data_IF_938684446105
#
_entry.id   IF_938684446105
#
_cell.length_a   1.000
_cell.length_b   1.000
_cell.length_c   1.000
_cell.angle_alpha   90.00
_cell.angle_beta   90.00
_cell.angle_gamma   90.00
#
_symmetry.space_group_name_H-M   'P 1'
#
loop_
_entity.id
_entity.type
_entity.pdbx_description
1 polymer ?
#
# COMPACT_ATOMS: atom_id res chain seq x y z
N UNK A 1 25.68 0.83 14.27
CA UNK A 1 24.40 0.64 14.43
C UNK A 1 23.82 2.10 14.39
N UNK A 2 23.18 2.73 13.14
CA UNK A 2 22.35 4.21 12.93
C UNK A 2 21.53 4.36 13.46
N UNK A 3 20.96 5.38 14.89
CA UNK A 3 19.58 4.85 14.66
C UNK A 3 18.11 4.47 13.95
N UNK A 4 18.72 5.00 12.90
CA UNK A 4 17.33 4.43 11.12
C UNK A 4 18.02 2.77 11.21
N UNK A 5 19.00 2.17 12.25
CA UNK A 5 18.52 0.86 12.15
C UNK A 5 17.63 0.10 12.76
N UNK A 6 16.70 0.79 13.82
CA UNK A 6 15.76 0.24 14.62
C UNK A 6 14.61 -0.10 14.10
N UNK A 7 13.83 -1.29 14.31
CA UNK A 7 12.66 -1.77 13.69
C UNK A 7 11.61 -0.49 14.32
N UNK A 8 11.09 0.06 12.44
CA UNK A 8 9.80 1.17 13.11
C UNK A 8 8.98 0.26 13.92
N UNK A 9 8.36 1.04 14.74
CA UNK A 9 7.35 0.71 15.77
C UNK A 9 6.16 0.15 15.04
N UNK A 10 5.81 -0.60 15.83
CA UNK A 10 4.31 -1.83 15.32
C UNK A 10 3.15 -1.05 15.27
N UNK A 11 2.61 -0.55 13.66
CA UNK A 11 1.38 -0.51 13.31
C UNK A 11 1.80 0.89 11.91
N UNK A 12 1.13 0.16 11.05
CA UNK A 12 1.44 0.58 9.56
C UNK A 12 -0.21 1.98 9.92
N UNK A 13 0.05 2.86 8.96
CA UNK A 13 -1.01 3.92 8.96
C UNK A 13 -2.54 3.62 8.97
N UNK A 14 -2.40 2.03 8.00
CA UNK A 14 -4.16 1.64 7.97
C UNK A 14 -4.28 0.52 9.56
N UNK A 15 -3.33 0.44 9.85
CA UNK A 15 -3.63 -0.27 11.10
C UNK A 15 -4.10 0.74 12.44
N UNK A 16 -3.38 2.24 12.66
CA UNK A 16 -3.73 2.92 13.37
C UNK A 16 -5.09 3.69 12.60
N UNK A 17 -5.56 3.75 11.87
CA UNK A 17 -6.96 3.81 11.27
C UNK A 17 -7.59 3.14 12.03
N UNK A 18 -7.84 2.01 11.60
CA UNK A 18 -8.64 1.03 12.25
C UNK A 18 -8.88 1.06 13.97
N UNK A 19 -8.09 1.71 14.64
CA UNK A 19 -7.93 1.60 16.34
C UNK A 19 -8.78 3.19 16.37
N UNK A 20 -8.57 4.10 15.08
CA UNK A 20 -9.59 5.10 15.51
C UNK A 20 -11.09 5.16 15.90
N UNK A 21 -11.33 6.02 16.87
CA UNK A 21 -13.05 5.76 17.51
C UNK A 21 -13.68 7.06 16.23
N UNK A 22 -14.93 6.36 15.79
CA UNK A 22 -15.82 7.13 14.57
C UNK A 22 -17.03 7.71 15.49
N UNK A 23 -17.11 7.60 16.87
CA UNK A 23 -18.31 7.70 17.63
C UNK A 23 -18.51 9.68 17.56
N UNK A 24 -17.31 10.45 17.14
CA UNK A 24 -17.06 11.85 17.42
C UNK A 24 -17.24 12.10 16.10
N UNK A 25 -16.99 11.45 14.99
CA UNK A 25 -17.62 11.61 13.70
C UNK A 25 -19.22 12.11 13.23
N UNK A 26 -19.19 13.31 12.81
CA UNK A 26 -20.82 13.44 11.90
C UNK A 26 -20.63 12.41 10.69
N UNK A 27 -21.94 12.60 9.68
CA UNK A 27 -22.13 11.48 8.76
C UNK A 27 -21.18 12.41 7.60
N UNK A 28 -21.42 13.66 7.91
CA UNK A 28 -20.63 14.54 6.29
C UNK A 28 -19.29 13.76 6.53
N UNK A 29 -18.33 13.71 8.03
CA UNK A 29 -16.85 13.89 8.02
C UNK A 29 -16.68 12.08 7.47
N UNK A 30 -17.67 11.14 8.08
CA UNK A 30 -17.49 9.82 7.25
C UNK A 30 -17.53 9.74 6.28
N UNK A 31 -18.44 10.23 5.38
CA UNK A 31 -18.31 10.51 3.75
C UNK A 31 -17.07 11.06 3.40
N UNK A 32 -16.31 12.12 3.85
CA UNK A 32 -15.51 12.36 3.28
C UNK A 32 -14.45 11.47 3.60
N UNK A 33 -13.96 10.98 4.91
CA UNK A 33 -13.36 10.57 5.28
C UNK A 33 -12.61 8.65 4.33
N UNK A 34 -14.44 8.69 3.49
CA UNK A 34 -14.23 7.50 2.94
C UNK A 34 -13.89 7.91 1.51
N UNK A 35 -14.21 8.64 1.04
CA UNK A 35 -13.63 9.32 -0.16
C UNK A 35 -12.28 9.14 -0.49
N UNK A 36 -11.52 9.95 0.38
CA UNK A 36 -10.16 10.00 0.61
C UNK A 36 -9.56 8.66 0.53
N UNK A 37 -10.30 7.63 1.70
CA UNK A 37 -9.55 6.19 1.84
C UNK A 37 -9.53 5.61 0.70
N UNK A 38 -11.08 5.57 0.01
CA UNK A 38 -10.88 4.83 -1.85
C UNK A 38 -10.31 5.39 -2.75
N UNK A 39 -9.78 6.52 -2.64
CA UNK A 39 -8.45 7.35 -4.00
C UNK A 39 -7.04 6.93 -3.55
N UNK A 40 -6.47 6.54 -1.99
CA UNK A 40 -5.98 5.93 -1.53
C UNK A 40 -5.79 4.55 -1.90
N UNK A 41 -6.58 3.82 -1.42
CA UNK A 41 -6.74 2.32 -2.17
C UNK A 41 -6.71 2.16 -3.99
N UNK A 42 -7.29 2.88 -4.21
CA UNK A 42 -6.75 3.50 -6.30
C UNK A 42 -5.54 3.46 -6.50
N UNK A 43 -4.58 4.45 -5.74
CA UNK A 43 -3.50 4.76 -5.62
C UNK A 43 -2.31 3.70 -5.16
N UNK A 44 -2.62 3.17 -4.00
CA UNK A 44 -1.85 1.98 -4.19
C UNK A 44 -2.57 0.16 -4.91
N UNK A 45 -2.91 0.41 -5.51
CA UNK A 45 -3.31 -0.98 -6.58
C UNK A 45 -2.98 -0.38 -7.69
N UNK A 46 -2.89 0.87 -8.01
CA UNK A 46 -2.53 1.21 -9.73
C UNK A 46 -0.48 1.28 -9.21
N UNK A 47 -0.22 1.61 -7.77
CA UNK A 47 1.18 1.44 -8.22
C UNK A 47 1.62 -0.17 -7.99
N UNK A 48 1.12 -0.95 -7.22
CA UNK A 48 0.92 -2.51 -6.87
C UNK A 48 0.68 -2.97 -8.76
N UNK A 49 0.55 -2.42 -9.47
CA UNK A 49 -0.14 -2.76 -11.06
C UNK A 49 1.32 -2.63 -11.52
N UNK A 50 2.16 -1.78 -11.24
CA UNK A 50 3.35 -0.96 -12.18
C UNK A 50 3.95 -1.67 -11.80
N UNK A 51 4.42 -1.85 -10.37
CA UNK A 51 4.88 -3.08 -9.85
C UNK A 51 5.27 -4.38 -10.93
N UNK A 52 3.94 -5.04 -10.58
CA UNK A 52 4.02 -6.20 -10.84
C UNK A 52 4.08 -6.51 -12.74
N UNK A 53 3.69 -5.15 -13.45
CA UNK A 53 4.14 -5.41 -14.95
C UNK A 53 5.64 -5.23 -14.90
N UNK A 54 6.18 -4.27 -14.31
CA UNK A 54 7.70 -4.42 -14.40
C UNK A 54 8.74 -5.74 -14.22
N UNK A 55 8.04 -6.54 -12.73
CA UNK A 55 8.47 -8.09 -12.65
C UNK A 55 7.91 -8.84 -13.70
N UNK A 56 7.32 -8.83 -14.53
CA UNK A 56 6.41 -9.50 -15.63
C UNK A 56 7.75 -9.76 -16.71
N UNK A 57 7.49 -8.11 -17.13
CA UNK A 57 8.84 -7.69 -17.98
C UNK A 57 10.39 -8.47 -17.70
N UNK A 58 10.72 -8.14 -16.67
CA UNK A 58 11.96 -8.77 -16.40
C UNK A 58 12.22 -10.03 -16.23
N UNK A 59 10.90 -10.84 -16.00
CA UNK A 59 11.04 -12.27 -15.97
C UNK A 59 11.00 -13.09 -17.23
N UNK A 60 10.46 -12.03 -18.38
CA UNK A 60 10.57 -12.28 -19.64
C UNK A 60 12.15 -11.86 -20.20
N UNK A 61 12.37 -10.96 -19.82
CA UNK A 61 14.05 -10.76 -20.46
C UNK A 61 15.21 -11.94 -19.58
N UNK A 62 14.91 -12.55 -18.50
CA UNK A 62 16.03 -13.07 -17.61
C UNK A 62 15.25 -14.37 -17.81
N UNK A 63 14.56 -15.05 -18.31
CA UNK A 63 14.31 -16.24 -18.67
C UNK A 63 15.42 -17.11 -19.18
N UNK A 64 16.29 -18.20 -18.82
CA UNK A 64 17.29 -18.89 -19.22
C UNK A 64 16.70 -19.47 -20.52
N UNK A 65 17.11 -19.25 -21.44
CA UNK A 65 16.63 -19.79 -22.87
C UNK A 65 16.97 -21.60 -22.61
N UNK A 66 15.78 -22.32 -23.05
CA UNK A 66 16.08 -23.81 -22.86
C UNK A 66 16.65 -24.67 -23.45
N UNK A 67 18.00 -25.14 -22.54
CA UNK A 67 19.06 -25.68 -23.40
C UNK A 67 18.30 -26.73 -23.98
N UNK A 68 18.92 -26.81 -25.76
CA UNK A 68 18.51 -28.16 -26.16
C UNK A 68 19.60 -28.84 -26.16
#
# INVERSE_FOLDING_TARGET
MDPDDLPRARGDAASLLAKESLDTYSQDELIERIAILEAEIERVRAHHARTAEHRRAADAFFRPRESD
#
